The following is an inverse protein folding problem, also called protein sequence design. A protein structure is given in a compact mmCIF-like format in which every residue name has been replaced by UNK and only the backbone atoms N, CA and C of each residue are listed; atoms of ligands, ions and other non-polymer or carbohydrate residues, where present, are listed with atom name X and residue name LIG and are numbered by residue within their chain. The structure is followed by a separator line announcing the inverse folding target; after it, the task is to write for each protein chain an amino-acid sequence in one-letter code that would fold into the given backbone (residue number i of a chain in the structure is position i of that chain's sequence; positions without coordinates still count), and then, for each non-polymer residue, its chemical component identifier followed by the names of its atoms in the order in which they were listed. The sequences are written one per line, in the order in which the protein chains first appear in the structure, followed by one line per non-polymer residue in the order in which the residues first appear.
data_IF_015005296291
#
_entry.id   IF_015005296291
#
_cell.length_a   1.000
_cell.length_b   1.000
_cell.length_c   1.000
_cell.angle_alpha   90.00
_cell.angle_beta   90.00
_cell.angle_gamma   90.00
#
_symmetry.space_group_name_H-M   'P 1'
#
loop_
_entity.id
_entity.type
_entity.pdbx_description
1 polymer ?
#
# COMPACT_ATOMS: atom_id res chain seq x y z
N UNK A 1 1.96 16.93 -12.83
CA UNK A 1 1.94 15.49 -11.97
C UNK A 1 0.63 16.02 -11.43
N UNK A 2 -0.53 15.06 -11.29
CA UNK A 2 -1.67 15.31 -10.00
C UNK A 2 -1.48 14.63 -9.31
N UNK A 3 -1.49 15.08 -7.65
CA UNK A 3 -1.15 14.33 -6.67
C UNK A 3 -2.34 13.52 -6.13
N UNK A 4 -1.97 12.01 -6.10
CA UNK A 4 -3.45 10.83 -6.10
C UNK A 4 -3.33 10.76 -4.22
N UNK A 5 -4.64 10.53 -4.07
CA UNK A 5 -4.96 10.22 -2.68
C UNK A 5 -5.78 8.67 -2.82
N UNK A 6 -5.55 7.53 -1.40
CA UNK A 6 -6.13 6.33 -1.38
C UNK A 6 -6.42 6.30 0.25
N UNK A 7 -7.36 6.51 0.31
CA UNK A 7 -8.08 5.87 2.07
C UNK A 7 -7.75 4.86 2.19
N UNK A 8 -7.07 3.95 3.18
CA UNK A 8 -7.01 2.88 3.97
C UNK A 8 -6.40 2.83 5.37
N UNK A 9 -6.44 1.59 5.83
CA UNK A 9 -6.09 1.18 6.67
C UNK A 9 -4.51 0.81 7.18
N UNK A 10 -3.80 1.56 8.33
CA UNK A 10 -3.14 0.82 8.59
C UNK A 10 -2.87 -0.09 10.19
N UNK A 11 -2.20 -1.14 10.59
CA UNK A 11 -2.32 -2.10 11.52
C UNK A 11 -1.57 -2.40 11.82
N UNK A 12 -1.43 -2.39 13.01
CA UNK A 12 0.19 -3.00 14.04
C UNK A 12 -0.09 -3.96 15.34
N UNK A 13 0.66 -4.26 16.24
CA UNK A 13 0.54 -5.01 17.27
C UNK A 13 -0.21 -3.66 18.71
N UNK A 14 -0.50 -2.43 18.29
CA UNK A 14 -1.15 -1.54 19.22
C UNK A 14 -2.85 -1.29 18.43
N UNK A 15 -3.12 -1.75 17.43
CA UNK A 15 -4.66 -1.60 16.38
C UNK A 15 -4.74 -1.29 15.37
N UNK A 16 -5.47 -0.62 14.85
CA UNK A 16 -6.11 -0.20 13.63
C UNK A 16 -6.39 1.25 13.60
N UNK A 17 -5.65 1.69 12.45
CA UNK A 17 -5.78 3.76 12.17
C UNK A 17 -6.44 3.90 10.37
N UNK A 18 -6.99 4.73 10.51
CA UNK A 18 -7.98 4.59 9.21
C UNK A 18 -6.39 5.98 8.84
N UNK A 19 -5.90 6.15 7.58
CA UNK A 19 -5.18 6.54 7.22
C UNK A 19 -5.70 6.83 5.50
N UNK A 20 -4.57 8.14 5.21
CA UNK A 20 -4.61 8.50 3.74
C UNK A 20 -3.14 8.55 3.28
N UNK A 21 -3.08 7.65 2.38
CA UNK A 21 -1.81 7.49 1.48
C UNK A 21 -2.10 8.13 0.08
N UNK A 22 -1.01 9.35 0.21
CA UNK A 22 -1.14 10.31 -1.01
C UNK A 22 0.28 10.38 -1.73
N UNK A 23 0.79 10.46 -3.32
CA UNK A 23 1.82 10.16 -3.92
C UNK A 23 1.62 11.64 -5.04
N UNK A 24 2.64 12.01 -5.04
CA UNK A 24 2.79 13.16 -6.25
C UNK A 24 3.73 12.05 -7.48
N UNK A 25 3.35 10.59 -7.23
CA UNK A 25 4.15 10.19 -8.62
C UNK A 25 5.89 9.40 -8.41
N UNK A 26 6.42 10.36 -7.35
CA UNK A 26 7.86 9.94 -6.72
C UNK A 26 7.66 9.91 -5.66
N UNK A 27 7.39 10.45 -4.81
CA UNK A 27 6.98 10.17 -3.16
C UNK A 27 5.82 10.39 -2.74
N UNK A 28 5.85 8.72 -2.00
CA UNK A 28 4.39 8.45 -1.21
C UNK A 28 4.87 8.96 0.32
N UNK A 29 3.49 10.01 0.66
CA UNK A 29 3.19 10.20 1.57
C UNK A 29 2.01 9.56 2.62
N UNK A 30 2.39 9.33 3.77
CA UNK A 30 1.25 8.87 4.61
C UNK A 30 1.22 9.41 5.57
N UNK A 31 0.01 9.34 6.87
CA UNK A 31 0.09 10.18 8.40
C UNK A 31 -0.10 9.05 9.45
N UNK A 32 -0.22 8.53 10.19
CA UNK A 32 0.00 7.22 11.03
C UNK A 32 -0.71 8.15 12.59
N UNK A 33 -1.26 8.05 13.31
CA UNK A 33 -0.90 8.41 14.80
C UNK A 33 -0.52 9.78 15.10
N UNK A 34 -0.65 10.52 13.53
CA UNK A 34 0.27 12.07 13.72
C UNK A 34 1.31 11.85 13.54
N UNK A 35 1.75 10.92 13.12
CA UNK A 35 3.34 11.06 12.71
C UNK A 35 2.82 10.98 11.09
N UNK A 36 4.15 12.03 10.35
CA UNK A 36 3.87 11.82 8.97
C UNK A 36 5.10 10.87 8.50
N UNK A 37 5.44 10.35 7.59
CA UNK A 37 5.81 8.73 6.69
C UNK A 37 6.15 9.20 5.43
N UNK A 38 7.13 8.97 5.12
CA UNK A 38 7.54 9.62 3.82
C UNK A 38 8.58 8.42 3.27
N UNK A 39 8.52 7.99 1.79
CA UNK A 39 8.99 6.75 1.10
C UNK A 39 8.92 7.00 -0.57
N UNK A 40 9.91 6.83 -1.22
CA UNK A 40 9.65 6.49 -2.84
C UNK A 40 8.59 5.00 -3.04
N UNK A 41 8.86 4.51 -2.06
CA UNK A 41 8.15 3.11 -1.98
C UNK A 41 7.08 3.06 -0.83
N UNK A 42 6.26 1.64 -0.64
CA UNK A 42 5.51 1.52 0.62
C UNK A 42 6.48 0.94 1.84
N UNK A 43 7.81 0.01 1.49
CA UNK A 43 8.93 -0.55 2.30
C UNK A 43 9.77 -0.05 2.50
N UNK A 44 9.65 1.37 2.04
CA UNK A 44 10.98 2.17 2.66
C UNK A 44 10.42 3.74 3.28
N UNK A 45 9.24 3.70 3.86
CA UNK A 45 8.46 4.21 4.28
C UNK A 45 9.31 5.24 5.95
N UNK A 46 9.57 6.24 5.96
CA UNK A 46 10.23 6.29 7.44
C UNK A 46 9.90 7.68 7.74
N UNK A 47 9.88 7.45 9.38
CA UNK A 47 9.12 9.03 9.81
C UNK A 47 9.86 10.21 8.85
N UNK A 48 9.44 11.48 8.95
CA UNK A 48 9.48 12.70 8.20
C UNK A 48 10.92 13.13 9.40
N UNK A 49 11.79 13.68 8.54
CA UNK A 49 12.48 14.58 9.83
C UNK A 49 12.05 15.23 10.99
N UNK A 50 12.92 14.90 12.12
CA UNK A 50 12.00 16.40 13.15
C UNK A 50 11.01 15.91 13.53
N UNK A 51 10.03 15.10 13.39
CA UNK A 51 8.70 14.20 14.02
C UNK A 51 9.62 12.89 14.47
N UNK A 52 10.44 12.96 15.18
CA UNK A 52 10.13 11.22 15.50
C UNK A 52 9.15 10.77 16.64
N UNK A 53 9.04 9.42 16.12
CA UNK A 53 7.84 8.78 16.70
C UNK A 53 7.86 8.73 18.22
N UNK A 54 7.18 8.65 19.26
CA UNK A 54 7.39 7.71 20.56
C UNK A 54 7.84 6.66 20.40
N UNK A 55 9.16 6.35 21.16
CA UNK A 55 9.72 5.03 21.18
C UNK A 55 8.33 3.77 21.84
N UNK A 56 8.44 3.20 20.88
CA UNK A 56 7.74 1.99 21.11
C UNK A 56 6.50 2.22 20.32
N UNK A 57 6.54 3.01 19.86
CA UNK A 57 4.73 3.93 19.11
C UNK A 57 4.65 2.86 17.93
N UNK A 58 5.87 2.66 16.97
CA UNK A 58 5.95 1.65 15.73
C UNK A 58 7.29 1.10 15.79
N UNK A 59 7.25 0.05 15.32
CA UNK A 59 8.28 -1.37 14.61
C UNK A 59 9.33 -0.07 13.52
N UNK A 60 10.69 -0.26 13.92
CA UNK A 60 11.15 -0.05 12.75
C UNK A 60 12.33 -0.72 12.23
N UNK A 61 12.42 -0.94 11.09
CA UNK A 61 14.02 -1.49 10.93
C UNK A 61 14.74 -0.61 9.65
N UNK A 62 15.86 -0.26 9.70
CA UNK A 62 16.67 0.46 8.94
C UNK A 62 16.53 1.84 8.90
N UNK A 63 15.08 2.34 9.80
CA UNK A 63 14.67 3.34 9.43
C UNK A 63 13.57 3.71 9.29
N UNK A 64 12.56 2.23 8.43
CA UNK A 64 11.51 2.29 7.95
C UNK A 64 10.48 1.37 9.09
N UNK A 65 9.18 1.94 8.47
CA UNK A 65 8.23 1.19 8.66
C UNK A 65 8.19 -0.50 8.58
N UNK A 66 8.04 -1.49 9.60
CA UNK A 66 7.97 -2.83 9.67
C UNK A 66 6.78 -3.32 10.80
N UNK A 67 7.06 -4.61 10.69
CA UNK A 67 6.22 -5.93 11.65
C UNK A 67 4.23 -4.49 11.33
N UNK A 68 4.03 -4.47 10.42
CA UNK A 68 2.55 -4.17 10.35
C UNK A 68 1.82 -4.12 8.69
N UNK A 69 0.37 -3.60 8.74
CA UNK A 69 0.08 -4.19 7.37
C UNK A 69 -0.88 -2.97 7.33
N UNK A 70 -0.61 -1.95 6.06
CA UNK A 70 -1.18 -1.68 5.13
C UNK A 70 -2.25 -2.11 4.37
N UNK A 71 -3.56 -1.77 3.95
CA UNK A 71 -4.76 -1.84 3.07
C UNK A 71 -5.49 -0.87 2.76
N UNK A 72 -5.44 -0.79 1.42
CA UNK A 72 -6.22 0.55 0.75
C UNK A 72 -6.81 -0.08 -0.51
N UNK A 73 -7.89 0.93 -1.02
CA UNK A 73 -8.09 0.75 -2.34
C UNK A 73 -8.00 1.50 -3.39
N UNK A 74 -7.18 1.19 -4.39
CA UNK A 74 -6.82 1.49 -5.84
C UNK A 74 -8.11 1.95 -6.99
N UNK A 75 -8.43 3.23 -7.26
CA UNK A 75 -9.11 2.50 -8.80
C UNK A 75 -7.99 3.10 -9.61
N UNK A 76 -8.83 2.25 -10.85
CA UNK A 76 -7.89 2.08 -12.00
C UNK A 76 -8.77 1.66 -13.20
N UNK A 77 -8.26 2.33 -14.55
CA UNK A 77 -8.99 1.65 -15.53
C UNK A 77 -7.49 0.43 -15.76
N UNK A 78 -8.63 -0.44 -17.01
CA UNK A 78 -8.53 -1.65 -16.94
C UNK A 78 -9.24 -1.97 -18.65
N UNK A 79 -8.47 -2.53 -18.96
CA UNK A 79 -8.59 -2.70 -21.08
C UNK A 79 -8.92 -4.29 -20.68
N UNK A 80 -10.52 -4.40 -21.35
CA UNK A 80 -11.48 -5.31 -21.11
C UNK A 80 -11.56 -5.88 -22.73
N UNK A 81 -11.17 -6.45 -23.40
CA UNK A 81 -11.35 -6.82 -24.86
C UNK A 81 -11.53 -5.56 -25.86
N UNK A 82 -10.81 -4.47 -25.29
CA UNK A 82 -10.09 -3.19 -26.26
C UNK A 82 -10.80 -2.29 -25.65
N UNK A 83 -11.81 -2.19 -24.65
CA UNK A 83 -12.89 -1.43 -24.18
C UNK A 83 -11.84 -1.09 -22.86
N UNK A 84 -11.66 -0.07 -22.55
CA UNK A 84 -11.42 0.46 -20.80
C UNK A 84 -12.36 0.38 -20.18
N UNK A 85 -12.04 -0.07 -18.86
CA UNK A 85 -13.29 -0.51 -17.94
C UNK A 85 -13.07 0.19 -16.86
N UNK A 86 -13.48 0.91 -15.34
CA UNK A 86 -13.34 1.13 -14.20
C UNK A 86 -13.39 0.29 -13.57
N UNK A 87 -12.35 0.17 -12.24
CA UNK A 87 -11.91 -1.25 -11.54
C UNK A 87 -11.57 -0.67 -10.23
N UNK A 88 -11.48 -1.32 -9.29
CA UNK A 88 -10.84 -1.08 -7.90
C UNK A 88 -9.58 -2.46 -7.14
N UNK A 89 -8.59 -1.99 -7.42
CA UNK A 89 -7.61 -2.73 -6.92
C UNK A 89 -7.50 -2.75 -5.37
N UNK A 90 -7.79 -3.76 -4.60
CA UNK A 90 -7.82 -3.91 -3.00
C UNK A 90 -6.29 -4.63 -3.09
N UNK A 91 -5.52 -3.74 -2.29
CA UNK A 91 -3.86 -4.09 -1.89
C UNK A 91 -4.02 -3.99 -0.41
N UNK A 92 -3.53 -5.11 0.07
CA UNK A 92 -3.21 -5.66 0.82
C UNK A 92 -1.62 -5.68 0.99
N UNK A 93 -0.80 -5.13 1.99
CA UNK A 93 0.79 -4.95 2.22
C UNK A 93 1.04 -5.81 3.92
N UNK A 94 1.89 -6.35 3.86
CA UNK A 94 2.40 -7.23 5.28
C UNK A 94 3.60 -6.62 5.33
N UNK A 95 3.93 -5.45 5.76
CA UNK A 95 5.47 -5.07 5.91
C UNK A 95 6.00 -6.34 7.20
N UNK A 96 7.13 -6.74 6.63
CA UNK A 96 7.61 -8.01 8.05
C UNK A 96 9.04 -7.50 7.95
N UNK A 97 10.18 -7.50 8.47
CA UNK A 97 11.65 -7.66 8.64
C UNK A 97 12.53 -8.41 8.08
N UNK A 98 11.73 -9.59 6.82
CA UNK A 98 12.81 -10.41 6.04
C UNK A 98 11.78 -10.20 5.03
N UNK A 99 10.52 -10.54 4.83
CA UNK A 99 9.79 -9.96 3.12
C UNK A 99 8.61 -9.40 3.21
N UNK A 100 8.31 -8.40 2.61
CA UNK A 100 6.75 -7.83 2.89
C UNK A 100 5.83 -9.05 1.70
N UNK A 101 5.31 -9.34 1.80
CA UNK A 101 3.77 -10.35 1.39
C UNK A 101 2.92 -8.84 1.09
N UNK A 102 2.44 -9.02 -0.48
CA UNK A 102 1.86 -7.84 -1.01
C UNK A 102 0.70 -8.90 -1.62
N UNK A 103 -0.80 -8.84 -1.42
CA UNK A 103 -1.88 -9.09 -1.61
C UNK A 103 -2.74 -8.53 -2.53
N UNK A 104 -3.58 -8.62 -4.03
CA UNK A 104 -4.22 -8.12 -5.22
C UNK A 104 -5.33 -8.66 -4.77
N UNK A 105 -6.31 -7.70 -5.07
CA UNK A 105 -7.40 -7.87 -5.39
C UNK A 105 -8.33 -7.56 -6.17
N UNK A 106 -8.71 -7.09 -7.75
CA UNK A 106 -9.13 -6.94 -8.97
C UNK A 106 -10.50 -6.68 -8.71
N UNK A 107 -11.82 -5.79 -8.42
CA UNK A 107 -12.78 -6.08 -8.43
C UNK A 107 -13.27 -5.14 -9.72
N UNK A 108 -13.98 -6.42 -10.90
CA UNK A 108 -14.45 -5.38 -11.84
C UNK A 108 -15.48 -6.11 -12.44
N UNK A 109 -16.77 -5.07 -12.69
CA UNK A 109 -17.85 -5.59 -12.93
C UNK A 109 -18.73 -6.68 -12.10
N UNK A 110 -18.45 -6.36 -11.13
CA UNK A 110 -18.95 -7.11 -10.14
C UNK A 110 -18.09 -8.92 -10.05
N UNK A 111 -17.02 -8.78 -10.77
CA UNK A 111 -16.46 -10.03 -10.66
C UNK A 111 -14.95 -9.72 -9.75
N UNK A 112 -13.99 -10.88 -9.39
CA UNK A 112 -13.26 -10.62 -8.28
C UNK A 112 -12.03 -11.83 -9.06
N UNK A 113 -10.93 -11.07 -8.78
CA UNK A 113 -10.09 -11.78 -8.96
C UNK A 113 -9.16 -11.73 -8.12
N UNK A 114 -8.19 -12.38 -7.55
CA UNK A 114 -7.41 -12.77 -6.71
C UNK A 114 -5.95 -13.18 -6.73
N UNK A 115 -5.22 -11.96 -6.46
CA UNK A 115 -3.70 -12.94 -6.47
C UNK A 115 -3.42 -14.00 -6.44
N UNK A 116 -3.08 -14.92 -6.56
CA UNK A 116 -2.31 -16.33 -6.49
C UNK A 116 -1.09 -16.12 -5.37
N UNK A 117 -0.81 -16.71 -4.23
CA UNK A 117 -0.16 -16.30 -3.38
C UNK A 117 0.91 -16.16 -3.57
N UNK A 118 2.06 -15.33 -3.16
CA UNK A 118 3.55 -14.94 -2.92
C UNK A 118 4.37 -14.89 -4.20
N UNK A 119 3.80 -13.08 -4.85
CA UNK A 119 4.56 -12.99 -6.05
C UNK A 119 5.71 -11.44 -5.51
N UNK A 120 6.81 -11.80 -5.50
CA UNK A 120 7.73 -10.59 -5.27
C UNK A 120 7.91 -9.44 -5.22
N UNK A 121 7.21 -9.46 -6.39
CA UNK A 121 6.94 -8.53 -7.83
C UNK A 121 5.66 -7.84 -7.86
N UNK A 122 5.51 -6.62 -7.75
CA UNK A 122 4.08 -5.78 -7.99
C UNK A 122 3.63 -5.96 -9.77
N UNK A 123 5.15 -5.72 -10.64
CA UNK A 123 4.97 -6.11 -12.19
C UNK A 123 4.35 -7.49 -12.21
N UNK A 124 4.56 -8.43 -11.78
CA UNK A 124 4.45 -9.80 -11.85
C UNK A 124 2.97 -10.38 -11.69
N UNK A 125 2.56 -9.71 -10.15
CA UNK A 125 1.34 -9.65 -9.81
C UNK A 125 0.14 -8.62 -10.88
N UNK A 126 0.61 -7.82 -11.23
CA UNK A 126 -0.25 -7.10 -12.20
C UNK A 126 -0.37 -8.12 -13.68
N UNK A 127 0.80 -8.84 -13.91
CA UNK A 127 0.70 -9.69 -14.94
C UNK A 127 -0.27 -10.82 -15.04
N UNK A 128 -0.64 -11.25 -13.59
CA UNK A 128 -1.48 -12.49 -13.28
C UNK A 128 -2.48 -12.26 -13.35
N UNK A 129 -2.82 -11.01 -12.89
CA UNK A 129 -4.38 -10.38 -13.19
C UNK A 129 -4.65 -9.78 -14.35
N UNK A 130 -3.97 -9.40 -15.37
CA UNK A 130 -4.00 -8.88 -16.72
C UNK A 130 -4.54 -10.41 -17.42
N UNK A 131 -4.46 -11.38 -17.26
CA UNK A 131 -4.65 -13.09 -17.79
C UNK A 131 -5.93 -13.74 -17.30
#
# INVERSE_FOLDING_TARGET
MTDESWAGWYRDRNGSDAVVLTTDGQQLRIRIRGVDFEGESLDDLAPVSGTPPESGMFALADGALTDCVLEWDLPLPVLVAGALRQATLGCLLSLRRVDPDLYLTLHLDGAVYESARAESDFAAALTAIQR
#
